data_IF_042630156805
#
_entry.id   IF_042630156805
#
_cell.length_a   1.000
_cell.length_b   1.000
_cell.length_c   1.000
_cell.angle_alpha   90.00
_cell.angle_beta   90.00
_cell.angle_gamma   90.00
#
_symmetry.space_group_name_H-M   'P 1'
#
loop_
_entity.id
_entity.type
_entity.pdbx_description
1 polymer ?
#
# COMPACT_ATOMS: atom_id res chain seq x y z
N UNK A 1 -50.70 46.94 -22.90
CA UNK A 1 -50.91 45.93 -22.89
C UNK A 1 -49.58 45.22 -22.12
N UNK A 2 -49.11 44.94 -21.83
CA UNK A 2 -48.17 44.40 -21.75
C UNK A 2 -47.48 43.36 -22.14
N UNK A 3 -46.80 43.55 -22.68
CA UNK A 3 -46.18 42.11 -23.17
C UNK A 3 -45.42 41.69 -21.74
N UNK A 4 -45.67 40.73 -21.60
CA UNK A 4 -44.58 40.05 -20.54
C UNK A 4 -43.75 39.11 -21.21
N UNK A 5 -42.55 39.36 -21.06
CA UNK A 5 -41.55 38.48 -21.78
C UNK A 5 -41.05 37.89 -20.81
N UNK A 6 -41.31 37.05 -20.52
CA UNK A 6 -40.48 35.96 -19.86
C UNK A 6 -38.92 35.52 -20.69
N UNK A 7 -38.59 35.77 -19.79
CA UNK A 7 -37.07 35.35 -20.69
C UNK A 7 -37.05 34.54 -19.83
N UNK A 8 -36.96 33.53 -20.17
CA UNK A 8 -36.40 32.05 -19.36
C UNK A 8 -34.94 32.20 -19.55
N UNK A 9 -34.90 32.18 -18.44
CA UNK A 9 -33.42 32.00 -18.56
C UNK A 9 -32.48 30.55 -18.36
N UNK A 10 -31.69 30.38 -19.25
CA UNK A 10 -31.04 29.13 -19.37
C UNK A 10 -30.62 29.22 -18.36
N UNK A 11 -31.13 28.35 -17.99
CA UNK A 11 -30.02 28.05 -16.99
C UNK A 11 -29.02 27.01 -17.53
N UNK A 12 -27.94 27.35 -17.60
CA UNK A 12 -26.98 26.49 -17.88
C UNK A 12 -26.38 25.60 -17.17
N UNK A 13 -26.06 24.57 -16.90
CA UNK A 13 -25.70 23.73 -16.52
C UNK A 13 -24.46 23.38 -16.70
N UNK A 14 -23.05 23.47 -16.43
CA UNK A 14 -22.17 22.96 -16.60
C UNK A 14 -21.69 22.05 -15.92
N UNK A 15 -21.69 21.22 -16.50
CA UNK A 15 -21.12 19.91 -15.63
C UNK A 15 -19.82 19.78 -16.06
N UNK A 16 -19.43 19.14 -14.96
CA UNK A 16 -17.79 19.32 -15.07
C UNK A 16 -17.63 17.87 -15.27
N UNK A 17 -17.11 17.79 -15.99
CA UNK A 17 -16.58 16.38 -15.87
C UNK A 17 -15.68 16.32 -15.44
N UNK A 18 -15.77 15.99 -14.06
CA UNK A 18 -14.53 15.60 -13.75
C UNK A 18 -13.77 14.56 -14.11
N UNK A 19 -13.01 14.65 -14.53
CA UNK A 19 -12.23 13.49 -15.19
C UNK A 19 -11.80 13.14 -14.42
N UNK A 20 -11.63 12.79 -13.63
CA UNK A 20 -10.98 11.84 -13.06
C UNK A 20 -10.28 11.23 -13.45
N UNK A 21 -9.57 11.12 -13.77
CA UNK A 21 -8.12 10.46 -13.57
C UNK A 21 -7.84 9.92 -14.32
N UNK A 22 -8.26 9.41 -15.00
CA UNK A 22 -8.11 8.84 -15.96
C UNK A 22 -7.02 8.72 -16.42
N UNK A 23 -6.55 9.56 -15.97
CA UNK A 23 -5.51 9.76 -16.75
C UNK A 23 -4.83 8.87 -16.00
N UNK A 24 -4.46 8.06 -16.16
CA UNK A 24 -3.64 6.95 -15.81
C UNK A 24 -2.21 7.29 -15.82
N UNK A 25 -2.18 8.11 -15.74
CA UNK A 25 -1.13 8.35 -15.80
C UNK A 25 -0.11 7.55 -14.98
N UNK A 26 0.67 6.60 -14.79
CA UNK A 26 1.66 6.45 -14.48
C UNK A 26 1.41 6.84 -12.92
N UNK A 27 0.46 6.70 -12.09
CA UNK A 27 0.33 6.91 -10.62
C UNK A 27 0.93 5.46 -10.70
N UNK A 28 2.19 5.08 -9.88
CA UNK A 28 2.07 3.90 -9.12
C UNK A 28 1.56 3.79 -8.35
N UNK A 29 0.78 2.15 -7.90
CA UNK A 29 -0.07 2.28 -6.65
C UNK A 29 0.84 1.95 -5.96
N UNK A 30 0.00 2.86 -4.34
CA UNK A 30 0.82 2.72 -3.10
C UNK A 30 -0.06 1.12 -2.25
N UNK A 31 0.80 0.28 -1.84
CA UNK A 31 0.47 -0.71 -0.98
C UNK A 31 0.81 -0.55 0.25
N UNK A 32 0.35 -0.90 1.23
CA UNK A 32 0.15 -0.78 2.99
C UNK A 32 0.21 -2.35 3.29
N UNK A 33 1.40 -2.56 3.63
CA UNK A 33 1.21 -3.89 4.34
C UNK A 33 1.70 -3.93 6.25
N UNK A 34 0.97 -3.88 7.04
CA UNK A 34 0.93 -4.14 8.47
C UNK A 34 1.52 -4.89 8.72
N UNK A 35 2.39 -5.19 9.52
CA UNK A 35 2.83 -6.48 10.50
C UNK A 35 2.88 -6.06 11.60
N UNK A 36 1.54 -6.43 12.59
CA UNK A 36 1.25 -6.26 13.41
C UNK A 36 2.27 -7.57 14.70
N UNK A 37 2.34 -7.46 15.49
CA UNK A 37 3.18 -8.19 16.22
C UNK A 37 2.53 -8.23 17.92
N UNK A 38 2.36 -9.03 18.57
CA UNK A 38 1.46 -8.91 19.56
C UNK A 38 2.28 -9.21 21.03
N UNK A 39 1.72 -9.28 21.83
CA UNK A 39 3.23 -9.30 23.32
C UNK A 39 3.61 -9.58 23.33
N UNK A 40 3.17 -11.45 22.96
CA UNK A 40 4.12 -11.78 22.77
C UNK A 40 5.29 -12.34 22.24
N UNK A 41 5.10 -11.51 21.33
CA UNK A 41 6.14 -11.56 20.07
C UNK A 41 5.51 -12.18 18.49
N UNK A 42 4.28 -12.68 18.55
CA UNK A 42 3.90 -13.77 17.55
C UNK A 42 3.28 -12.39 16.71
N UNK A 43 2.94 -12.76 15.06
CA UNK A 43 2.25 -11.89 14.16
C UNK A 43 0.95 -12.19 14.41
N UNK A 44 0.14 -11.15 14.81
CA UNK A 44 -0.78 -11.30 15.05
C UNK A 44 -1.60 -11.86 13.58
N UNK A 45 -2.57 -12.64 13.57
CA UNK A 45 -3.13 -13.13 12.53
C UNK A 45 -2.33 -14.50 11.88
N UNK A 46 -0.98 -14.41 12.25
CA UNK A 46 -0.33 -15.66 11.18
C UNK A 46 0.08 -15.01 10.05
N UNK A 47 0.52 -16.29 9.59
CA UNK A 47 1.09 -16.06 7.83
C UNK A 47 0.21 -15.58 6.84
N UNK A 48 0.25 -14.68 6.20
CA UNK A 48 -0.65 -14.46 4.90
C UNK A 48 -0.08 -14.16 3.93
N UNK A 49 -0.45 -14.37 2.54
CA UNK A 49 -0.04 -13.79 1.43
C UNK A 49 -0.23 -12.46 0.87
N UNK A 50 0.27 -11.84 0.50
CA UNK A 50 0.47 -10.56 -0.15
C UNK A 50 0.31 -10.12 -1.49
N UNK A 51 0.18 -9.66 -2.19
CA UNK A 51 0.16 -9.66 -3.69
C UNK A 51 0.27 -8.20 -3.94
N UNK A 52 1.16 -7.27 -4.80
CA UNK A 52 1.18 -6.23 -5.28
C UNK A 52 1.86 -5.73 -6.25
N UNK A 53 1.38 -5.13 -7.13
CA UNK A 53 1.56 -5.09 -8.69
C UNK A 53 3.32 -4.61 -8.87
N UNK A 54 3.65 -4.99 -9.92
CA UNK A 54 5.14 -4.86 -10.24
C UNK A 54 4.92 -3.14 -10.61
N UNK A 55 5.99 -2.38 -10.13
CA UNK A 55 6.40 -1.23 -9.80
C UNK A 55 5.74 -0.30 -8.97
N UNK A 56 4.86 -1.23 -7.86
CA UNK A 56 4.24 -0.24 -6.76
C UNK A 56 5.17 -0.37 -6.01
N UNK A 57 4.47 1.08 -5.17
CA UNK A 57 5.74 1.85 -4.00
C UNK A 57 4.93 0.86 -2.72
N UNK A 58 5.92 -0.31 -1.79
CA UNK A 58 5.04 -0.44 -0.60
C UNK A 58 5.95 0.06 0.36
N UNK A 59 4.79 0.20 1.15
CA UNK A 59 5.11 0.67 2.71
C UNK A 59 4.82 -0.65 3.59
N UNK A 60 5.57 -1.13 4.23
CA UNK A 60 5.23 -2.26 5.39
C UNK A 60 5.97 -1.42 6.88
N UNK A 61 4.79 -1.66 7.39
CA UNK A 61 4.78 -1.23 8.64
C UNK A 61 4.89 -1.91 9.71
N UNK A 62 5.39 -1.79 10.71
CA UNK A 62 5.57 -2.85 12.34
C UNK A 62 4.90 -2.06 12.50
N UNK A 63 4.02 -2.97 13.14
CA UNK A 63 3.24 -2.12 14.57
C UNK A 63 3.37 -3.55 15.95
N UNK A 64 3.56 -3.12 17.05
CA UNK A 64 3.72 -3.72 18.35
C UNK A 64 5.12 -4.21 18.54
N UNK A 65 5.27 -5.00 19.13
CA UNK A 65 7.07 -5.02 19.25
C UNK A 65 7.68 -6.46 19.09
N UNK A 66 8.74 -6.58 18.21
CA UNK A 66 9.40 -7.65 18.59
C UNK A 66 10.54 -7.48 18.48
N UNK A 67 11.78 -8.11 18.78
CA UNK A 67 13.10 -7.94 18.95
C UNK A 67 14.03 -8.69 18.30
N UNK A 68 13.34 -8.94 16.87
CA UNK A 68 14.40 -9.19 15.56
C UNK A 68 13.88 -8.48 14.61
N UNK A 69 14.79 -8.46 13.71
CA UNK A 69 14.92 -7.71 12.46
C UNK A 69 14.24 -8.42 11.54
N UNK A 70 13.24 -7.31 10.61
CA UNK A 70 12.20 -8.19 9.77
C UNK A 70 13.02 -8.26 8.45
N UNK A 71 12.92 -9.55 7.60
CA UNK A 71 14.04 -9.17 6.33
C UNK A 71 13.03 -9.68 5.05
N UNK A 72 13.18 -8.88 4.11
CA UNK A 72 12.25 -9.21 3.11
C UNK A 72 13.50 -9.74 1.84
N UNK A 73 13.29 -10.91 1.46
CA UNK A 73 14.07 -11.72 0.61
C UNK A 73 13.85 -11.43 -0.47
N UNK A 74 15.33 -11.44 -1.46
CA UNK A 74 15.23 -11.12 -3.18
C UNK A 74 15.41 -9.65 -2.90
N UNK A 75 14.77 -8.26 -2.39
CA UNK A 75 15.03 -7.22 -2.32
C UNK A 75 15.86 -6.91 -1.21
N UNK A 76 16.25 -8.06 -0.19
CA UNK A 76 17.62 -7.44 0.70
C UNK A 76 17.24 -6.63 1.84
N UNK A 77 15.75 -5.76 1.86
CA UNK A 77 15.65 -4.70 2.62
C UNK A 77 15.14 -5.57 4.13
N UNK A 78 16.01 -4.53 5.03
CA UNK A 78 15.44 -5.27 6.70
C UNK A 78 14.49 -3.66 7.36
N UNK A 79 13.48 -4.47 8.46
CA UNK A 79 13.51 -3.22 9.19
C UNK A 79 13.81 -3.55 10.64
N UNK A 80 14.47 -2.39 11.49
CA UNK A 80 15.00 -2.95 12.63
C UNK A 80 14.52 -2.95 13.24
N UNK A 81 14.41 -3.35 14.62
CA UNK A 81 13.13 -3.99 15.65
C UNK A 81 13.29 -2.46 16.58
N UNK A 82 14.53 -1.42 16.20
CA UNK A 82 14.75 -0.34 17.15
C UNK A 82 14.09 1.06 16.39
N UNK A 83 13.89 0.59 15.21
CA UNK A 83 13.87 1.89 14.43
C UNK A 83 12.49 1.94 14.41
N UNK A 84 12.40 3.19 13.18
CA UNK A 84 10.52 3.49 13.26
C UNK A 84 9.85 2.24 12.91
N UNK A 85 9.89 1.15 12.49
CA UNK A 85 8.97 0.43 12.33
C UNK A 85 8.71 0.54 11.17
N UNK A 86 9.04 1.24 9.39
CA UNK A 86 8.54 1.36 8.37
C UNK A 86 9.77 1.21 7.26
N UNK A 87 8.86 0.66 6.33
CA UNK A 87 10.00 0.41 5.30
C UNK A 87 9.09 0.95 3.88
N UNK A 88 9.81 1.42 3.16
CA UNK A 88 9.50 1.78 1.70
C UNK A 88 10.34 1.49 0.74
N UNK A 89 9.74 0.90 -0.21
CA UNK A 89 10.24 0.42 -1.32
C UNK A 89 9.27 0.18 -2.87
N UNK A 90 10.45 0.16 -3.89
CA UNK A 90 9.44 0.34 -5.19
C UNK A 90 9.32 -1.47 -5.41
N UNK A 91 8.59 -1.80 -5.94
CA UNK A 91 8.30 -3.39 -6.11
C UNK A 91 8.85 -3.87 -7.40
N UNK A 92 10.32 -4.10 -7.58
CA UNK A 92 10.78 -3.78 -9.07
C UNK A 92 10.98 -4.63 -9.70
N UNK A 93 11.07 -6.30 -8.73
CA UNK A 93 11.50 -7.57 -8.94
C UNK A 93 10.81 -8.48 -8.89
N UNK A 94 9.86 -9.08 -9.57
CA UNK A 94 8.93 -9.77 -9.67
C UNK A 94 9.06 -11.21 -9.51
N UNK A 95 8.57 -11.88 -8.76
CA UNK A 95 8.43 -13.41 -8.48
C UNK A 95 7.51 -13.15 -6.62
N UNK A 96 7.92 -14.62 -5.59
CA UNK A 96 7.65 -14.40 -4.87
C UNK A 96 9.10 -14.11 -3.98
N UNK A 97 8.59 -13.83 -2.81
CA UNK A 97 9.22 -13.43 -1.84
C UNK A 97 8.96 -13.55 -0.47
N UNK A 98 9.94 -14.22 0.67
CA UNK A 98 9.45 -14.48 1.80
C UNK A 98 9.76 -12.94 2.70
N UNK A 99 9.09 -12.88 3.55
CA UNK A 99 9.40 -11.32 4.89
C UNK A 99 9.09 -12.53 5.89
N UNK A 100 10.40 -12.65 6.59
CA UNK A 100 10.47 -13.24 7.93
C UNK A 100 11.43 -12.58 9.02
N UNK A 101 11.45 -13.01 9.83
CA UNK A 101 12.26 -12.63 11.11
C UNK A 101 13.80 -13.46 11.04
N UNK A 102 14.51 -12.78 11.00
CA UNK A 102 15.72 -12.73 11.05
C UNK A 102 16.24 -13.94 11.77
N UNK A 103 15.93 -14.05 13.23
CA UNK A 103 16.74 -14.74 14.26
C UNK A 103 16.05 -16.03 14.66
N UNK A 104 14.78 -15.57 14.03
CA UNK A 104 14.33 -17.06 14.77
C UNK A 104 13.46 -17.85 13.40
N UNK A 105 13.57 -17.03 12.17
CA UNK A 105 13.25 -17.56 10.87
C UNK A 105 11.84 -17.64 10.56
N UNK A 106 10.92 -16.80 11.52
CA UNK A 106 9.79 -16.98 11.29
C UNK A 106 9.13 -16.37 10.27
N UNK A 107 8.52 -17.32 9.21
CA UNK A 107 7.76 -16.66 8.12
C UNK A 107 6.38 -15.78 8.52
N UNK A 108 6.34 -14.56 7.92
CA UNK A 108 5.40 -13.76 8.30
C UNK A 108 4.55 -13.36 7.06
N UNK A 109 5.08 -13.15 6.02
CA UNK A 109 4.17 -13.17 4.80
C UNK A 109 4.87 -13.76 3.43
N UNK A 110 4.15 -14.35 2.52
CA UNK A 110 4.33 -14.71 1.34
C UNK A 110 4.65 -13.57 0.27
N UNK A 111 5.24 -12.63 -0.13
CA UNK A 111 4.64 -11.78 -0.87
C UNK A 111 5.06 -11.65 -2.30
N UNK A 112 3.74 -11.74 -3.25
CA UNK A 112 3.94 -12.07 -4.72
C UNK A 112 3.99 -10.35 -5.24
N UNK A 113 4.89 -10.64 -6.38
CA UNK A 113 5.05 -8.86 -7.25
C UNK A 113 5.01 -9.44 -8.92
N UNK A 114 3.43 -9.20 -9.42
CA UNK A 114 3.26 -9.57 -10.63
C UNK A 114 2.90 -8.33 -11.40
#
# INVERSE_FOLDING_TARGET
>A
MSRRRLVAAAALVVLLASCSGGDGSAVSSEDEIILEFGDEGGLVGGVRRESVDLGAKVTMIVEGSTDEQVHVHGYDLYIEPEGPGVLEFDALIPGRFEVELVQSGQLLIELTVS
#
